data_IF_836946865903
#
_entry.id   IF_836946865903
#
_cell.length_a   1.000
_cell.length_b   1.000
_cell.length_c   1.000
_cell.angle_alpha   90.00
_cell.angle_beta   90.00
_cell.angle_gamma   90.00
#
_symmetry.space_group_name_H-M   'P 1'
#
loop_
_entity.id
_entity.type
_entity.pdbx_description
1 polymer ?
#
# COMPACT_ATOMS: atom_id res chain seq x y z
N UNK A 1 -27.49 -1.61 -19.71
CA UNK A 1 -26.40 -1.80 -18.92
C UNK A 1 -25.40 -1.80 -19.71
N UNK A 2 -24.56 -1.22 -19.61
CA UNK A 2 -22.96 -1.11 -20.55
C UNK A 2 -22.28 -2.37 -19.50
N UNK A 3 -21.99 -3.34 -20.20
CA UNK A 3 -20.39 -3.93 -19.91
C UNK A 3 -19.21 -2.96 -19.12
N UNK A 4 -18.46 -3.15 -18.27
CA UNK A 4 -17.45 -2.92 -17.80
C UNK A 4 -16.80 -2.75 -18.84
N UNK A 5 -15.37 -1.85 -19.13
CA UNK A 5 -14.17 -1.79 -19.92
C UNK A 5 -13.30 -2.83 -20.09
N UNK A 6 -12.87 -3.75 -20.36
CA UNK A 6 -11.66 -4.56 -20.08
C UNK A 6 -10.60 -3.67 -19.03
N UNK A 7 -10.18 -2.81 -19.27
CA UNK A 7 -8.85 -1.81 -18.62
C UNK A 7 -9.64 -0.98 -17.78
N UNK A 8 -10.55 -1.00 -17.19
CA UNK A 8 -11.48 -0.94 -15.89
C UNK A 8 -11.42 -1.98 -15.17
N UNK A 9 -11.75 -3.34 -15.30
CA UNK A 9 -11.78 -4.74 -14.90
C UNK A 9 -10.32 -4.59 -14.23
N UNK A 10 -9.44 -4.51 -15.05
CA UNK A 10 -7.91 -4.56 -14.97
C UNK A 10 -7.48 -4.04 -13.80
N UNK A 11 -7.91 -2.37 -13.84
CA UNK A 11 -7.58 -1.66 -12.47
C UNK A 11 -8.28 -1.87 -11.01
N UNK A 12 -9.62 -2.44 -11.05
CA UNK A 12 -9.93 -2.81 -10.38
C UNK A 12 -9.31 -3.79 -9.71
N UNK A 13 -9.12 -5.21 -10.06
CA UNK A 13 -8.26 -6.25 -9.72
C UNK A 13 -7.17 -6.33 -9.30
N UNK A 14 -6.36 -4.99 -9.83
CA UNK A 14 -5.02 -4.30 -8.71
C UNK A 14 -5.59 -3.61 -7.96
N UNK A 15 -6.28 -2.47 -7.88
CA UNK A 15 -6.79 -2.19 -6.53
C UNK A 15 -7.15 -2.93 -5.25
N UNK A 16 -8.11 -4.03 -5.91
CA UNK A 16 -8.60 -4.88 -4.89
C UNK A 16 -7.57 -6.05 -4.47
N UNK A 17 -6.63 -6.21 -5.34
CA UNK A 17 -5.17 -7.27 -4.78
C UNK A 17 -4.45 -6.41 -3.62
N UNK A 18 -4.03 -4.90 -4.06
CA UNK A 18 -3.35 -4.50 -3.63
C UNK A 18 -4.04 -4.13 -2.32
N UNK A 19 -5.46 -3.88 -2.09
CA UNK A 19 -6.35 -3.84 -0.66
C UNK A 19 -6.11 -4.83 -0.02
N UNK A 20 -6.04 -5.82 -0.43
CA UNK A 20 -5.93 -7.26 0.51
C UNK A 20 -4.88 -7.51 0.72
N UNK A 21 -3.62 -7.08 0.24
CA UNK A 21 -2.45 -6.54 0.82
C UNK A 21 -2.56 -6.33 1.67
N UNK A 22 -2.96 -4.80 1.75
CA UNK A 22 -2.89 -3.79 3.28
C UNK A 22 -4.18 -5.03 4.34
N UNK A 23 -5.14 -5.65 4.07
CA UNK A 23 -5.78 -6.43 5.13
C UNK A 23 -5.24 -7.43 6.17
N UNK A 24 -3.69 -7.72 5.70
CA UNK A 24 -3.24 -8.74 5.96
C UNK A 24 -2.74 -7.83 7.63
N UNK A 25 -3.06 -6.27 7.85
CA UNK A 25 -2.41 -5.81 9.10
C UNK A 25 -3.93 -5.94 10.19
N UNK A 26 -5.24 -6.33 9.29
CA UNK A 26 -6.56 -6.23 10.39
C UNK A 26 -6.48 -7.50 11.56
N UNK A 27 -5.71 -8.33 11.52
CA UNK A 27 -5.55 -9.23 12.26
C UNK A 27 -4.37 -9.17 13.34
N UNK A 28 -4.00 -8.19 12.87
CA UNK A 28 -2.22 -8.08 13.57
C UNK A 28 -2.52 -6.30 13.16
N UNK A 29 -2.74 -5.61 13.42
CA UNK A 29 -2.69 -4.13 14.37
C UNK A 29 -1.38 -3.70 14.66
N UNK A 30 -0.77 -2.62 13.72
CA UNK A 30 0.31 -1.86 13.48
C UNK A 30 0.40 -1.27 15.71
N UNK A 31 1.84 -1.65 16.22
CA UNK A 31 2.07 -1.07 16.64
C UNK A 31 2.61 0.08 17.24
N UNK A 32 2.66 0.97 18.15
CA UNK A 32 3.15 2.66 18.63
C UNK A 32 4.18 2.21 18.33
N UNK A 33 5.04 1.23 19.02
CA UNK A 33 6.46 1.78 17.92
C UNK A 33 6.83 1.36 16.77
N UNK A 34 5.93 0.75 15.98
CA UNK A 34 6.44 0.47 14.63
C UNK A 34 5.59 1.75 14.02
N UNK A 35 4.80 2.52 14.20
CA UNK A 35 4.59 4.41 14.40
C UNK A 35 5.76 5.04 14.58
N UNK A 36 5.52 5.46 16.02
CA UNK A 36 7.05 5.75 15.79
C UNK A 36 8.36 5.72 14.77
N UNK A 37 8.75 4.53 14.70
CA UNK A 37 10.12 4.12 13.96
C UNK A 37 9.91 4.65 12.21
N UNK A 38 8.48 4.38 12.16
CA UNK A 38 8.16 5.09 10.74
C UNK A 38 8.45 6.65 10.23
N UNK A 39 7.84 7.14 11.37
CA UNK A 39 8.38 8.93 11.38
C UNK A 39 9.66 8.72 11.46
N UNK A 40 10.20 8.36 12.28
CA UNK A 40 11.98 8.57 12.44
C UNK A 40 12.56 8.49 11.03
N UNK A 41 11.77 7.62 9.93
CA UNK A 41 12.46 7.53 8.69
C UNK A 41 11.90 7.79 7.88
N UNK A 42 10.77 8.97 7.95
CA UNK A 42 9.98 10.11 7.30
C UNK A 42 11.32 11.68 7.22
N UNK A 43 11.49 11.90 6.10
CA UNK A 43 12.13 13.15 5.93
C UNK A 43 11.58 14.05 6.71
N UNK A 44 12.18 15.23 6.95
CA UNK A 44 11.58 16.28 7.65
C UNK A 44 10.30 16.99 7.53
N UNK A 45 10.38 17.36 6.00
CA UNK A 45 9.25 17.64 5.44
C UNK A 45 7.91 17.17 5.76
N UNK A 46 8.12 15.50 5.19
CA UNK A 46 6.76 14.54 5.51
C UNK A 46 6.57 14.46 6.46
N UNK A 47 7.86 14.49 7.42
CA UNK A 47 7.60 13.87 8.72
C UNK A 47 6.76 15.46 9.31
N UNK A 48 6.96 16.61 9.28
CA UNK A 48 6.03 17.43 9.41
C UNK A 48 4.44 17.58 8.88
N UNK A 49 4.39 17.19 7.79
CA UNK A 49 3.14 17.21 6.85
C UNK A 49 2.51 15.94 8.19
N UNK A 50 2.88 14.77 8.44
CA UNK A 50 1.99 13.39 9.17
C UNK A 50 2.11 13.86 10.59
N UNK A 51 2.90 14.54 10.90
CA UNK A 51 2.46 15.26 12.36
C UNK A 51 1.14 16.13 12.52
N UNK A 52 0.84 16.77 11.67
CA UNK A 52 -0.13 17.61 11.26
C UNK A 52 -1.46 17.12 11.02
N UNK A 53 -1.46 16.01 10.03
CA UNK A 53 -2.25 14.82 9.84
C UNK A 53 -2.66 14.37 11.20
N UNK A 54 -1.86 13.80 11.83
CA UNK A 54 -2.55 13.34 12.95
C UNK A 54 -2.28 11.96 12.73
N UNK A 55 -2.41 10.72 14.27
CA UNK A 55 -1.39 9.65 14.69
C UNK A 55 -2.70 8.59 14.13
N UNK A 56 -3.86 8.90 14.23
CA UNK A 56 -5.37 8.37 14.06
C UNK A 56 -5.39 8.23 12.61
N UNK A 57 -4.99 9.20 11.72
CA UNK A 57 -5.19 9.47 10.20
C UNK A 57 -4.01 8.63 9.49
N UNK A 58 -2.64 8.61 10.35
CA UNK A 58 -1.47 8.08 9.63
C UNK A 58 -1.84 6.63 9.95
N UNK A 59 -2.54 6.07 10.52
CA UNK A 59 -2.95 4.37 10.84
C UNK A 59 -3.80 4.14 9.90
N UNK A 60 -4.65 4.66 8.50
CA UNK A 60 -5.03 4.51 7.67
C UNK A 60 -4.26 4.42 6.18
N UNK A 61 -2.94 5.31 6.38
CA UNK A 61 -2.20 5.94 4.45
C UNK A 61 -1.73 4.37 4.76
N UNK A 62 -2.23 3.92 3.00
CA UNK A 62 -1.68 3.00 2.46
C UNK A 62 -0.10 2.88 2.52
N UNK A 63 0.96 4.05 2.36
CA UNK A 63 2.05 4.21 2.56
C UNK A 63 2.93 3.76 4.23
N UNK A 64 1.72 3.97 5.10
CA UNK A 64 1.95 3.78 6.52
C UNK A 64 1.95 1.67 6.14
N UNK A 65 0.66 1.50 5.96
CA UNK A 65 0.36 0.40 5.88
C UNK A 65 1.52 -0.31 5.23
N UNK A 66 1.86 -0.02 3.68
CA UNK A 66 3.22 -0.86 3.24
C UNK A 66 4.16 -0.82 3.98
N UNK A 67 4.93 -0.04 4.76
CA UNK A 67 5.95 0.02 5.71
C UNK A 67 5.95 -0.56 6.32
N UNK A 68 4.76 -0.94 7.50
CA UNK A 68 4.70 -2.10 8.71
C UNK A 68 4.48 -3.65 7.84
N UNK A 69 4.27 -3.45 6.68
CA UNK A 69 4.13 -4.83 6.32
C UNK A 69 5.80 -5.40 5.94
N UNK A 70 6.21 -4.36 4.96
CA UNK A 70 7.85 -4.78 4.82
C UNK A 70 8.18 -5.22 6.06
N UNK A 71 8.00 -4.19 7.08
CA UNK A 71 9.30 -4.55 7.76
C UNK A 71 8.73 -5.83 8.65
N UNK A 72 7.69 -6.62 8.45
CA UNK A 72 7.26 -7.43 9.18
C UNK A 72 7.98 -8.80 8.36
N UNK A 73 8.51 -8.26 7.09
CA UNK A 73 8.75 -9.38 6.16
C UNK A 73 7.87 -9.82 5.19
N UNK A 74 6.66 -9.26 4.75
CA UNK A 74 5.37 -9.26 3.59
C UNK A 74 6.27 -8.11 2.62
N UNK A 75 6.39 -8.83 1.59
CA UNK A 75 6.66 -7.81 0.52
C UNK A 75 5.49 -7.40 -0.37
N UNK A 76 4.94 -6.38 -0.14
CA UNK A 76 4.50 -5.93 -1.88
C UNK A 76 4.02 -6.20 -3.34
N UNK A 77 5.70 -6.17 -3.81
CA UNK A 77 6.31 -6.53 -4.85
C UNK A 77 6.28 -8.88 -5.05
N UNK A 78 6.28 -8.88 -4.15
CA UNK A 78 6.17 -10.65 -3.81
C UNK A 78 4.93 -10.91 -4.37
N UNK A 79 3.88 -10.28 -3.37
CA UNK A 79 2.50 -10.48 -3.14
C UNK A 79 1.49 -10.09 -4.15
N UNK A 80 1.72 -9.45 -4.91
CA UNK A 80 1.38 -8.54 -6.39
C UNK A 80 1.80 -10.02 -7.44
N UNK A 81 3.25 -10.15 -7.39
CA UNK A 81 3.26 -11.23 -8.44
C UNK A 81 3.16 -12.76 -7.85
N UNK A 82 2.62 -13.21 -6.75
CA UNK A 82 1.88 -14.15 -6.81
C UNK A 82 -0.06 -14.15 -7.03
N UNK A 83 -0.20 -13.11 -7.20
CA UNK A 83 -1.70 -12.66 -7.31
C UNK A 83 -2.26 -11.99 -8.57
N UNK A 84 -1.00 -11.83 -9.15
CA UNK A 84 -1.58 -10.85 -10.91
C UNK A 84 -0.85 -11.54 -12.03
N UNK A 85 -1.74 -11.40 -12.80
CA UNK A 85 -1.21 -12.46 -14.16
C UNK A 85 -0.05 -11.69 -14.62
N UNK A 86 0.88 -11.92 -15.86
CA UNK A 86 2.25 -11.33 -15.93
C UNK A 86 1.86 -10.10 -16.42
N UNK A 87 1.21 -10.00 -17.46
CA UNK A 87 0.25 -8.71 -18.40
C UNK A 87 -0.37 -7.38 -17.05
N UNK A 88 -0.89 -8.26 -15.98
CA UNK A 88 -1.55 -7.65 -15.18
C UNK A 88 -0.38 -6.90 -14.24
N UNK A 89 0.36 -7.53 -13.65
CA UNK A 89 1.82 -7.44 -12.99
C UNK A 89 3.06 -6.16 -13.82
N UNK A 90 2.75 -6.21 -15.12
CA UNK A 90 3.33 -5.09 -16.10
C UNK A 90 2.89 -3.89 -15.27
N UNK A 91 1.31 -3.49 -15.73
CA UNK A 91 0.66 -2.47 -15.55
C UNK A 91 0.67 -1.98 -14.31
N UNK A 92 0.47 -2.99 -12.93
CA UNK A 92 1.52 -2.30 -12.11
C UNK A 92 2.14 -1.73 -11.81
N UNK A 93 3.35 -2.66 -12.06
CA UNK A 93 4.73 -1.72 -12.09
C UNK A 93 4.88 -0.28 -12.78
N UNK A 94 4.33 -0.31 -13.81
CA UNK A 94 4.26 0.81 -14.53
C UNK A 94 3.70 1.90 -13.81
N UNK A 95 2.34 1.52 -13.36
CA UNK A 95 1.90 2.54 -12.29
C UNK A 95 2.42 2.53 -11.26
N UNK A 96 2.85 2.04 -10.47
CA UNK A 96 3.67 2.15 -9.03
C UNK A 96 4.74 3.38 -9.38
N UNK A 97 5.71 2.93 -10.29
CA UNK A 97 6.55 3.86 -10.84
C UNK A 97 6.63 5.44 -10.95
N UNK A 98 5.18 5.38 -11.91
CA UNK A 98 4.57 6.46 -11.54
C UNK A 98 4.23 7.45 -10.61
N UNK A 99 4.23 6.81 -9.83
CA UNK A 99 3.53 7.43 -8.30
C UNK A 99 4.57 7.75 -6.98
N UNK A 100 5.97 7.05 -7.52
CA UNK A 100 7.12 7.49 -6.75
C UNK A 100 7.96 8.93 -6.98
#
# INVERSE_FOLDING_TARGET
>A
MTAPHPQQLLTQKIATTALAYYRQLEPLPPTALELATWFDALAAPTRLQMHTLGLQACLRLPVFKRYVLEKRGYSMPAYMGLHLAPDELVQWVDDDEART
#
